data_IF_676295414246
#
_entry.id   IF_676295414246
#
_cell.length_a   1.000
_cell.length_b   1.000
_cell.length_c   1.000
_cell.angle_alpha   90.00
_cell.angle_beta   90.00
_cell.angle_gamma   90.00
#
_symmetry.space_group_name_H-M   'P 1'
#
loop_
_entity.id
_entity.type
_entity.pdbx_description
1 polymer ?
#
# COMPACT_ATOMS: atom_id res chain seq x y z
N UNK A 1 64.94 15.27 15.10
CA UNK A 1 63.76 15.89 14.44
C UNK A 1 62.49 15.34 13.78
N UNK A 2 61.54 15.01 13.76
CA UNK A 2 60.11 14.20 13.09
C UNK A 2 59.89 15.50 12.72
N UNK A 3 59.96 15.48 10.99
CA UNK A 3 59.09 16.53 10.15
C UNK A 3 57.43 15.70 10.12
N UNK A 4 56.87 16.51 11.18
CA UNK A 4 55.19 16.03 10.99
C UNK A 4 54.89 16.52 9.72
N UNK A 5 54.05 15.12 9.06
CA UNK A 5 53.45 15.40 7.66
C UNK A 5 51.66 15.76 8.25
N UNK A 6 51.19 17.30 7.97
CA UNK A 6 50.22 17.95 7.71
C UNK A 6 48.95 16.83 6.87
N UNK A 7 48.49 15.84 7.04
CA UNK A 7 47.59 15.44 6.13
C UNK A 7 46.40 16.26 5.98
N UNK A 8 45.48 16.92 5.12
CA UNK A 8 44.54 17.95 5.04
C UNK A 8 43.51 16.85 4.64
N UNK A 9 42.44 16.59 5.78
CA UNK A 9 41.51 15.91 5.69
C UNK A 9 40.48 16.57 4.82
N UNK A 10 40.33 16.17 3.85
CA UNK A 10 39.31 17.15 2.73
C UNK A 10 37.75 16.54 3.24
N UNK A 11 37.07 17.24 3.89
CA UNK A 11 35.73 16.39 4.55
C UNK A 11 34.90 16.73 2.98
N UNK A 12 34.43 16.19 2.26
CA UNK A 12 33.53 16.19 1.39
C UNK A 12 31.69 15.93 2.37
N UNK A 13 31.21 17.52 2.36
CA UNK A 13 30.25 17.58 2.85
C UNK A 13 29.36 16.94 1.62
N UNK A 14 28.63 15.44 1.94
CA UNK A 14 27.52 15.39 0.91
C UNK A 14 26.44 16.23 1.72
N UNK A 15 26.02 17.34 0.79
CA UNK A 15 24.91 18.18 0.84
C UNK A 15 23.97 16.71 0.53
N UNK A 16 22.84 16.39 1.57
CA UNK A 16 21.36 15.18 1.46
C UNK A 16 20.81 16.47 -0.17
N UNK A 17 20.58 15.45 -0.74
CA UNK A 17 19.67 15.98 -1.77
C UNK A 17 18.26 15.86 -1.10
N UNK A 18 17.72 16.64 -1.24
CA UNK A 18 15.98 16.08 -0.67
C UNK A 18 15.74 15.43 -1.70
N UNK A 19 14.82 14.48 -0.55
CA UNK A 19 13.97 13.64 -1.74
C UNK A 19 12.54 14.11 -2.44
N UNK A 20 12.37 13.82 -3.62
CA UNK A 20 11.04 14.35 -4.13
C UNK A 20 9.98 13.43 -3.44
N UNK A 21 8.79 14.26 -2.42
CA UNK A 21 7.83 13.25 -2.07
C UNK A 21 7.20 12.98 -3.22
N UNK A 22 7.02 13.12 -3.93
CA UNK A 22 5.84 12.46 -4.99
C UNK A 22 6.24 11.04 -5.29
N UNK A 23 7.66 10.80 -5.39
CA UNK A 23 8.10 9.45 -5.35
C UNK A 23 7.50 8.46 -4.01
N UNK A 24 7.41 9.28 -2.93
CA UNK A 24 6.98 8.24 -1.92
C UNK A 24 5.14 8.05 -2.03
N UNK A 25 4.53 8.52 -2.90
CA UNK A 25 3.10 8.79 -3.37
C UNK A 25 2.56 8.22 -4.82
N UNK A 26 2.74 7.51 -5.35
CA UNK A 26 2.69 6.76 -6.62
C UNK A 26 1.22 6.56 -6.72
N UNK A 27 0.61 7.60 -8.18
CA UNK A 27 -0.62 7.25 -8.18
C UNK A 27 -0.70 6.90 -9.70
N UNK A 28 -1.82 6.26 -10.20
CA UNK A 28 -2.04 5.89 -11.62
C UNK A 28 -3.66 4.71 -11.00
N UNK A 29 -4.13 5.31 -12.42
CA UNK A 29 -5.64 4.84 -12.27
C UNK A 29 -5.41 3.16 -12.35
N UNK A 30 -6.00 2.29 -11.76
CA UNK A 30 -5.89 0.34 -11.68
C UNK A 30 -4.93 0.34 -10.41
N UNK A 31 -3.73 0.97 -9.76
CA UNK A 31 -3.06 1.00 -8.96
C UNK A 31 -3.55 0.31 -7.92
N UNK A 32 -3.18 -1.08 -7.05
CA UNK A 32 -3.15 -1.52 -6.18
C UNK A 32 -2.73 -1.88 -4.99
N UNK A 33 -3.44 -2.37 -3.66
CA UNK A 33 -2.91 -2.39 -2.90
C UNK A 33 -3.41 -3.26 -1.39
N UNK A 34 -2.58 -3.87 -0.63
CA UNK A 34 -3.74 -4.53 0.37
C UNK A 34 -3.00 -4.51 1.82
N UNK A 35 -3.44 -3.93 2.63
CA UNK A 35 -3.24 -3.88 3.80
C UNK A 35 -3.65 -4.99 4.95
N UNK A 36 -3.14 -4.91 5.90
CA UNK A 36 -3.64 -6.42 6.63
C UNK A 36 -3.57 -4.89 8.03
N UNK A 37 -4.67 -4.50 8.41
CA UNK A 37 -5.11 -3.84 9.83
C UNK A 37 -5.01 -4.50 10.80
N UNK A 38 -4.78 -4.28 11.92
CA UNK A 38 -4.90 -4.32 13.36
C UNK A 38 -5.19 -3.04 14.61
N UNK A 39 -6.37 -3.45 14.96
CA UNK A 39 -7.11 -2.53 16.10
C UNK A 39 -6.99 -3.40 17.23
N UNK A 40 -7.81 -2.61 18.15
CA UNK A 40 -8.33 -3.28 19.49
C UNK A 40 -9.48 -4.52 19.13
N UNK A 41 -10.30 -4.04 18.06
CA UNK A 41 -11.25 -4.77 17.68
C UNK A 41 -11.18 -6.52 16.88
N UNK A 42 -9.57 -6.09 16.06
CA UNK A 42 -9.39 -7.53 15.73
C UNK A 42 -8.09 -6.99 14.43
N UNK A 43 -8.07 -7.53 13.99
CA UNK A 43 -7.22 -7.99 12.32
C UNK A 43 -8.29 -8.20 11.26
N UNK A 44 -8.33 -7.09 9.94
CA UNK A 44 -8.63 -6.57 8.74
C UNK A 44 -7.91 -6.65 7.62
N UNK A 45 -8.46 -6.75 6.67
CA UNK A 45 -7.75 -6.82 5.40
C UNK A 45 -8.41 -5.60 4.75
N UNK A 46 -7.87 -5.01 4.23
CA UNK A 46 -8.46 -3.63 3.35
C UNK A 46 -7.46 -3.65 1.60
N UNK A 47 -8.36 -3.73 1.25
CA UNK A 47 -8.12 -3.27 -0.19
C UNK A 47 -8.07 -2.61 -0.68
N UNK A 48 -7.39 -1.72 -1.13
CA UNK A 48 -7.58 -0.65 -2.19
C UNK A 48 -7.12 -0.10 -3.78
N UNK A 49 -7.80 0.76 -4.48
CA UNK A 49 -7.44 1.08 -5.61
C UNK A 49 -7.25 2.46 -6.41
N UNK A 50 -7.10 3.02 -7.30
CA UNK A 50 -6.86 4.25 -7.75
C UNK A 50 -8.09 4.01 -8.88
N UNK A 51 -9.44 4.54 -8.53
CA UNK A 51 -10.44 3.78 -9.44
C UNK A 51 -10.66 4.98 -10.36
N UNK A 52 -9.83 6.42 -10.45
CA UNK A 52 -10.13 7.91 -10.91
C UNK A 52 -9.53 8.54 -10.70
N UNK A 53 -9.71 9.71 -11.20
CA UNK A 53 -10.13 11.22 -11.27
C UNK A 53 -11.00 12.17 -11.18
N UNK A 54 -10.87 13.41 -10.20
CA UNK A 54 -11.68 14.47 -10.35
C UNK A 54 -10.99 15.50 -9.92
N UNK A 55 -11.81 16.92 -10.44
CA UNK A 55 -11.17 17.90 -10.01
C UNK A 55 -11.65 18.95 -8.93
N UNK A 56 -10.76 18.74 -7.69
CA UNK A 56 -11.26 19.47 -6.15
C UNK A 56 -10.85 20.98 -6.18
N UNK A 57 -11.11 21.97 -5.43
CA UNK A 57 -10.21 22.94 -5.49
C UNK A 57 -9.61 23.49 -6.80
N UNK A 58 -9.79 23.38 -8.25
CA UNK A 58 -8.90 23.46 -9.33
C UNK A 58 -7.67 22.60 -9.29
N UNK A 59 -7.14 21.41 -8.13
CA UNK A 59 -6.39 20.22 -8.89
C UNK A 59 -6.97 19.06 -9.30
N UNK A 60 -6.25 18.54 -9.84
CA UNK A 60 -6.72 16.96 -10.00
C UNK A 60 -6.27 16.45 -8.45
N UNK A 61 -7.37 15.27 -8.59
CA UNK A 61 -7.56 14.60 -7.09
C UNK A 61 -7.89 13.17 -7.54
N UNK A 62 -6.71 12.57 -7.34
CA UNK A 62 -6.68 11.07 -7.24
C UNK A 62 -8.12 9.99 -6.51
N UNK A 63 -8.71 9.79 -6.96
CA UNK A 63 -9.62 8.82 -5.88
C UNK A 63 -9.27 7.40 -5.70
N UNK A 64 -8.90 6.75 -4.44
CA UNK A 64 -8.75 5.94 -4.10
C UNK A 64 -10.01 5.22 -3.13
N UNK A 65 -10.51 3.83 -3.94
CA UNK A 65 -11.64 3.56 -3.06
C UNK A 65 -10.77 2.28 -2.34
N UNK A 66 -11.87 2.14 -0.96
CA UNK A 66 -10.62 1.00 -0.08
C UNK A 66 -12.22 0.43 0.28
N UNK A 67 -12.33 -1.03 0.11
CA UNK A 67 -13.02 -2.43 0.52
C UNK A 67 -12.33 -2.99 1.63
N UNK A 68 -13.12 -3.28 2.63
CA UNK A 68 -12.95 -3.86 3.56
C UNK A 68 -14.47 -4.73 4.02
N UNK A 69 -14.06 -5.60 5.19
CA UNK A 69 -15.44 -6.07 5.08
C UNK A 69 -16.79 -5.34 6.08
N UNK A 70 -16.26 -4.15 6.79
CA UNK A 70 -17.16 -3.00 6.76
C UNK A 70 -18.15 -2.04 5.67
N UNK A 71 -17.63 -2.03 4.85
CA UNK A 71 -17.55 -1.44 3.67
C UNK A 71 -16.84 -1.02 2.63
N UNK A 72 -17.20 -0.45 1.71
CA UNK A 72 -15.85 0.83 0.88
C UNK A 72 -16.26 2.11 0.89
N UNK A 73 -15.33 2.75 1.86
CA UNK A 73 -14.82 4.18 1.95
C UNK A 73 -13.81 4.70 0.43
N UNK A 74 -13.78 6.03 0.34
CA UNK A 74 -12.87 6.50 -0.38
C UNK A 74 -12.16 7.80 -0.09
N UNK A 75 -10.78 7.74 -0.22
CA UNK A 75 -9.69 8.88 -0.11
C UNK A 75 -9.37 9.51 -1.28
N UNK A 76 -8.91 10.67 -1.04
CA UNK A 76 -8.37 11.67 -2.27
C UNK A 76 -7.21 11.98 -2.12
N UNK A 77 -6.20 12.34 -2.73
CA UNK A 77 -4.70 12.16 -2.81
C UNK A 77 -4.40 13.67 -3.89
N UNK A 78 -3.86 14.60 -3.75
CA UNK A 78 -3.62 15.60 -5.05
C UNK A 78 -2.14 15.65 -5.06
N UNK A 79 -1.92 15.58 -5.91
CA UNK A 79 0.22 16.44 -5.87
C UNK A 79 0.39 17.13 -6.18
N UNK A 80 0.43 18.80 -5.86
CA UNK A 80 0.41 19.89 -5.93
C UNK A 80 1.95 20.47 -6.41
N UNK A 81 2.37 21.28 -6.63
CA UNK A 81 3.49 22.22 -6.92
C UNK A 81 4.61 21.80 -5.64
N UNK A 82 4.21 22.41 -4.55
CA UNK A 82 4.31 22.44 -3.36
C UNK A 82 4.05 21.35 -2.14
N UNK A 83 3.73 20.53 -2.27
CA UNK A 83 3.32 19.87 -1.68
C UNK A 83 2.57 18.30 -2.07
N UNK A 84 2.43 16.72 -1.26
CA UNK A 84 0.95 15.85 -1.45
C UNK A 84 0.41 16.83 -0.28
N UNK A 85 -1.29 16.30 -0.95
CA UNK A 85 -2.16 16.24 -0.09
C UNK A 85 -3.06 15.19 0.29
N UNK A 86 -3.73 15.00 0.84
CA UNK A 86 -4.97 14.04 0.83
C UNK A 86 -6.15 15.29 1.29
N UNK A 87 -7.42 14.89 0.84
CA UNK A 87 -8.49 15.24 1.39
C UNK A 87 -9.33 14.93 2.11
N UNK A 88 -9.68 15.18 3.48
CA UNK A 88 -10.33 15.12 4.32
C UNK A 88 -11.91 15.51 4.60
N UNK A 89 -12.87 14.27 5.07
CA UNK A 89 -13.76 15.21 5.74
C UNK A 89 -13.46 15.55 7.16
N UNK A 90 -13.82 16.54 7.52
CA UNK A 90 -13.77 17.06 9.02
C UNK A 90 -15.28 17.43 9.37
N UNK A 91 -15.24 16.30 10.90
CA UNK A 91 -16.70 16.04 11.58
C UNK A 91 -17.95 15.99 10.15
N UNK A 92 -17.48 14.93 9.70
CA UNK A 92 -19.25 14.19 8.86
C UNK A 92 -20.33 14.71 9.39
N UNK A 93 -20.89 14.77 10.31
CA UNK A 93 -21.75 15.29 11.34
C UNK A 93 -22.71 16.73 11.08
N UNK A 94 -21.85 17.71 10.23
CA UNK A 94 -21.86 19.41 10.32
C UNK A 94 -21.56 19.65 8.92
N UNK A 95 -21.70 18.38 7.69
CA UNK A 95 -21.54 18.59 6.54
C UNK A 95 -20.41 18.22 5.60
N UNK A 96 -20.16 18.04 4.72
CA UNK A 96 -18.99 17.38 3.45
C UNK A 96 -17.56 18.87 3.59
N UNK A 97 -17.38 18.90 4.36
CA UNK A 97 -16.58 19.91 4.05
C UNK A 97 -15.18 19.38 4.28
N UNK A 98 -14.78 19.08 2.92
CA UNK A 98 -13.87 18.87 2.41
C UNK A 98 -12.62 19.65 2.52
N UNK A 99 -11.67 19.36 3.07
CA UNK A 99 -10.17 20.07 3.55
C UNK A 99 -9.09 19.32 2.94
N UNK A 100 -8.11 19.98 2.53
CA UNK A 100 -6.85 19.34 1.61
C UNK A 100 -6.05 19.48 2.96
N UNK A 101 -5.72 18.16 3.54
CA UNK A 101 -3.97 18.36 5.04
C UNK A 101 -2.88 18.51 3.53
N UNK A 102 -2.06 19.13 4.01
CA UNK A 102 -1.05 18.58 3.39
C UNK A 102 0.14 17.65 3.89
N UNK A 103 -0.16 16.82 3.60
CA UNK A 103 0.86 14.96 4.01
C UNK A 103 2.60 15.17 3.62
N UNK A 104 2.62 15.75 2.77
CA UNK A 104 4.29 15.96 2.74
C UNK A 104 4.39 17.06 1.84
N UNK A 105 5.63 17.87 2.49
CA UNK A 105 6.24 18.85 1.01
C UNK A 105 6.90 18.20 -0.11
N UNK A 106 7.06 19.60 -0.89
CA UNK A 106 7.20 18.88 -2.30
C UNK A 106 8.84 18.38 -2.36
N UNK A 107 9.54 18.93 -1.35
CA UNK A 107 10.81 18.05 -1.13
C UNK A 107 10.89 17.85 0.35
N UNK A 108 11.53 16.45 0.44
CA UNK A 108 11.64 16.38 2.07
C UNK A 108 12.71 15.84 2.45
N UNK A 109 13.24 16.08 4.18
CA UNK A 109 14.50 15.69 4.11
C UNK A 109 14.17 15.01 5.71
N UNK A 110 15.30 13.94 6.23
CA UNK A 110 15.02 13.96 7.79
C UNK A 110 15.50 15.20 8.29
N UNK A 111 14.61 15.66 9.58
CA UNK A 111 14.48 16.72 10.38
C UNK A 111 13.63 17.53 9.75
N UNK A 112 12.74 17.45 8.78
CA UNK A 112 11.90 18.31 8.31
C UNK A 112 10.52 18.16 9.04
N UNK A 113 10.37 19.14 9.92
CA UNK A 113 8.55 19.59 10.08
C UNK A 113 8.01 20.53 9.79
N UNK A 114 6.50 20.49 10.02
CA UNK A 114 5.75 21.09 9.27
C UNK A 114 4.10 20.95 9.84
N UNK A 115 3.54 22.23 9.41
CA UNK A 115 1.87 22.31 10.12
C UNK A 115 1.41 21.53 8.82
N UNK A 116 0.32 20.37 8.93
CA UNK A 116 0.04 19.93 7.70
C UNK A 116 -1.73 20.71 7.28
N UNK A 117 -2.08 20.40 8.51
CA UNK A 117 -3.46 21.33 8.92
C UNK A 117 -3.47 22.39 10.41
N UNK A 118 -4.50 23.29 10.50
CA UNK A 118 -4.65 24.07 11.12
C UNK A 118 -6.27 24.62 10.71
N UNK A 119 -6.75 23.69 11.34
CA UNK A 119 -8.78 24.12 11.32
C UNK A 119 -9.30 24.56 12.76
N UNK A 120 -9.88 25.91 12.55
CA UNK A 120 -10.88 26.17 13.25
C UNK A 120 -12.18 26.54 12.87
N UNK A 121 -12.96 26.14 13.75
CA UNK A 121 -14.23 25.85 13.26
C UNK A 121 -15.42 25.81 14.50
N UNK A 122 -16.72 26.25 14.28
CA UNK A 122 -17.58 26.23 15.27
C UNK A 122 -19.00 25.96 14.74
N UNK A 123 -20.00 25.15 15.71
CA UNK A 123 -21.29 24.71 15.45
C UNK A 123 -21.42 24.71 16.82
N UNK A 124 -23.13 24.44 16.37
CA UNK A 124 -24.23 24.97 17.19
C UNK A 124 -25.06 23.56 17.47
N UNK A 125 -24.87 22.96 18.60
CA UNK A 125 -25.40 21.50 19.03
C UNK A 125 -26.33 21.62 20.38
N UNK A 126 -27.37 21.19 20.48
CA UNK A 126 -28.14 21.21 21.23
C UNK A 126 -28.59 22.50 22.55
N UNK A 127 -28.28 23.63 21.91
CA UNK A 127 -27.84 24.69 22.02
C UNK A 127 -26.84 24.98 22.79
N UNK A 128 -25.93 24.37 23.00
CA UNK A 128 -24.20 24.45 22.79
C UNK A 128 -23.57 25.23 21.91
N UNK A 129 -23.15 26.16 22.01
CA UNK A 129 -22.07 26.59 21.14
C UNK A 129 -20.85 26.14 21.10
N UNK A 130 -20.33 25.18 20.74
CA UNK A 130 -18.62 24.50 20.42
C UNK A 130 -17.73 24.95 19.35
N UNK A 131 -17.07 25.32 19.71
CA UNK A 131 -15.31 25.94 18.97
C UNK A 131 -14.63 24.28 19.08
N UNK A 132 -14.37 24.54 18.00
CA UNK A 132 -13.03 23.59 17.87
C UNK A 132 -11.98 23.83 17.39
N UNK A 133 -10.60 24.13 17.38
CA UNK A 133 -9.64 23.88 16.57
C UNK A 133 -8.77 22.80 16.81
N UNK A 134 -8.23 22.35 15.70
CA UNK A 134 -7.01 21.38 15.42
C UNK A 134 -6.25 21.54 14.89
N UNK A 135 -5.11 21.33 15.40
CA UNK A 135 -3.76 21.31 14.75
C UNK A 135 -2.86 19.92 14.29
N UNK A 136 -2.40 20.01 13.57
CA UNK A 136 -2.09 18.63 12.83
C UNK A 136 -0.59 19.03 12.55
N UNK A 137 0.25 18.57 13.10
CA UNK A 137 2.13 18.72 12.73
C UNK A 137 2.41 17.40 12.33
N UNK A 138 3.69 16.91 11.66
CA UNK A 138 4.41 16.33 11.05
C UNK A 138 5.60 16.59 11.01
N UNK A 139 6.32 15.26 10.79
CA UNK A 139 7.92 15.49 10.82
C UNK A 139 8.53 14.12 10.09
N UNK A 140 9.55 14.32 9.44
CA UNK A 140 10.03 13.35 9.38
C UNK A 140 11.45 12.94 9.92
N UNK A 141 11.03 11.93 10.56
CA UNK A 141 11.79 11.34 11.84
C UNK A 141 13.29 10.70 11.28
N UNK A 142 13.28 9.98 10.33
CA UNK A 142 14.20 8.96 9.93
C UNK A 142 14.35 8.19 8.80
N UNK A 143 14.93 7.49 8.38
CA UNK A 143 15.28 6.67 7.00
C UNK A 143 15.39 4.80 8.10
N UNK A 144 14.30 3.99 7.49
CA UNK A 144 14.49 2.86 8.05
C UNK A 144 14.13 2.09 7.19
N UNK A 145 14.89 0.50 7.39
CA UNK A 145 14.83 -0.31 6.11
C UNK A 145 13.51 -1.15 6.98
N UNK A 146 12.47 -1.95 6.65
CA UNK A 146 11.14 -2.07 6.49
C UNK A 146 10.82 -3.49 5.94
N UNK A 147 10.87 -4.57 6.61
CA UNK A 147 10.40 -5.91 6.61
C UNK A 147 8.93 -5.88 7.11
N UNK A 148 8.29 -6.11 5.49
CA UNK A 148 6.77 -6.48 6.04
C UNK A 148 6.11 -7.77 4.80
N UNK A 149 4.99 -8.52 5.07
CA UNK A 149 4.73 -10.06 4.47
C UNK A 149 4.55 -9.22 2.73
N UNK A 150 4.46 -7.93 2.37
CA UNK A 150 4.58 -7.14 0.94
C UNK A 150 5.71 -7.38 0.32
N UNK A 151 7.06 -7.62 1.18
CA UNK A 151 8.64 -7.89 0.96
C UNK A 151 9.44 -6.62 1.44
N UNK A 152 10.79 -6.56 1.37
CA UNK A 152 11.66 -5.43 2.41
C UNK A 152 11.72 -4.49 1.32
N UNK A 153 12.27 -3.23 2.34
CA UNK A 153 12.43 -1.65 1.31
C UNK A 153 13.14 -1.16 2.57
N UNK A 154 14.78 -0.60 1.46
CA UNK A 154 15.32 -0.27 2.07
C UNK A 154 14.89 1.46 2.43
N UNK A 155 15.85 1.92 3.41
CA UNK A 155 15.85 3.47 3.24
C UNK A 155 14.32 4.29 3.46
N UNK A 156 13.76 3.69 4.29
CA UNK A 156 11.70 4.01 3.82
C UNK A 156 11.83 5.03 4.97
N UNK A 157 11.15 6.30 4.49
CA UNK A 157 10.88 7.87 4.92
C UNK A 157 10.26 7.25 6.31
N UNK A 158 10.48 7.74 7.20
CA UNK A 158 9.37 7.46 8.21
C UNK A 158 9.32 8.95 8.79
N UNK A 159 7.49 9.29 8.55
CA UNK A 159 6.98 10.13 8.69
C UNK A 159 6.12 9.85 10.04
N UNK A 160 6.41 10.53 11.53
CA UNK A 160 5.58 10.68 12.32
C UNK A 160 4.28 12.35 12.14
N UNK A 161 3.16 11.87 12.52
CA UNK A 161 1.99 12.89 12.39
C UNK A 161 1.79 13.07 14.29
N UNK A 162 1.25 14.04 15.03
CA UNK A 162 0.60 14.57 16.03
C UNK A 162 -0.26 15.34 15.71
N UNK A 163 -2.18 14.69 15.67
CA UNK A 163 -3.11 15.68 16.30
C UNK A 163 -3.44 16.53 17.40
N UNK A 164 -3.40 17.51 17.52
CA UNK A 164 -3.73 17.96 18.63
C UNK A 164 -5.57 18.76 18.99
N UNK A 165 -5.75 18.71 19.56
CA UNK A 165 -7.30 19.05 19.51
C UNK A 165 -7.95 19.88 20.73
N UNK A 166 -8.17 21.03 20.44
CA UNK A 166 -8.68 21.96 21.59
C UNK A 166 -9.99 22.42 21.13
N UNK A 167 -10.21 22.52 22.34
CA UNK A 167 -12.05 23.03 22.22
C UNK A 167 -12.91 23.58 23.22
N UNK A 168 -13.84 24.15 23.14
CA UNK A 168 -14.50 25.55 24.00
C UNK A 168 -15.70 25.36 23.62
N UNK A 169 -16.64 25.01 24.91
CA UNK A 169 -18.12 24.53 25.05
C UNK A 169 -18.96 25.78 26.03
N UNK A 170 -20.07 26.64 25.29
CA UNK A 170 -20.84 27.54 26.23
C UNK A 170 -22.27 27.28 26.28
N UNK A 171 -23.11 28.01 26.40
CA UNK A 171 -24.55 27.67 26.88
C UNK A 171 -24.98 28.88 26.92
N UNK A 172 -25.48 29.53 26.06
CA UNK A 172 -26.31 30.55 25.93
C UNK A 172 -25.33 31.76 25.79
N UNK A 173 -24.13 31.72 25.96
CA UNK A 173 -22.95 32.86 25.94
C UNK A 173 -22.42 32.49 26.80
N UNK A 174 -22.89 31.41 28.10
CA UNK A 174 -21.81 31.27 29.00
C UNK A 174 -20.93 30.35 29.18
N UNK A 175 -19.48 30.46 29.33
CA UNK A 175 -18.42 29.15 29.48
C UNK A 175 -18.78 28.05 29.90
N UNK A 176 -18.80 26.54 29.21
CA UNK A 176 -19.48 25.22 30.22
C UNK A 176 -17.95 24.70 30.26
N UNK A 177 -17.37 24.36 29.20
CA UNK A 177 -15.98 23.51 29.12
C UNK A 177 -15.49 24.12 28.44
N UNK A 178 -13.65 24.04 28.40
CA UNK A 178 -12.69 23.94 27.38
C UNK A 178 -11.34 22.97 28.17
N UNK A 179 -11.01 22.53 27.19
CA UNK A 179 -9.64 21.61 27.22
C UNK A 179 -9.20 21.57 25.89
N UNK A 180 -7.83 21.18 25.98
CA UNK A 180 -6.78 20.64 24.83
C UNK A 180 -5.89 19.09 24.84
N UNK A 181 -6.05 18.07 24.11
CA UNK A 181 -5.33 17.42 24.39
C UNK A 181 -4.96 16.89 23.09
N UNK A 182 -3.85 15.96 23.02
CA UNK A 182 -3.26 15.05 21.90
C UNK A 182 -4.52 14.27 21.83
N UNK A 183 -4.71 14.37 20.38
CA UNK A 183 -6.06 13.39 19.89
C UNK A 183 -5.55 12.29 19.00
N UNK A 184 -4.53 12.36 18.08
CA UNK A 184 -3.73 11.48 17.99
C UNK A 184 -2.31 11.17 17.70
N UNK A 185 -1.71 10.65 17.30
CA UNK A 185 -0.03 10.25 16.87
C UNK A 185 0.16 9.35 16.05
N UNK A 186 0.24 8.95 15.07
CA UNK A 186 0.72 8.07 14.01
C UNK A 186 2.27 8.14 13.17
N UNK A 187 2.64 6.96 12.96
CA UNK A 187 3.82 6.75 12.32
C UNK A 187 3.82 6.12 11.36
N UNK A 188 4.07 6.65 9.79
CA UNK A 188 4.10 5.99 8.68
C UNK A 188 5.40 5.91 7.86
N UNK A 189 5.44 4.44 7.75
CA UNK A 189 6.84 4.25 6.71
C UNK A 189 6.50 4.42 5.04
N UNK A 190 7.24 4.99 4.33
CA UNK A 190 7.26 5.47 3.42
C UNK A 190 7.94 4.90 2.49
N UNK A 191 7.71 3.77 1.10
CA UNK A 191 8.96 2.92 0.25
C UNK A 191 8.96 3.96 -1.05
N UNK A 192 9.87 4.12 -1.42
CA UNK A 192 9.82 5.21 -2.69
C UNK A 192 9.51 3.78 -3.49
N UNK A 193 8.62 4.83 -5.01
CA UNK A 193 7.31 3.97 -6.11
C UNK A 193 6.63 3.26 -5.25
N UNK A 194 6.22 2.63 -3.73
CA UNK A 194 5.51 1.83 -3.35
C UNK A 194 4.92 2.60 -2.43
N UNK A 195 4.59 3.92 -1.82
CA UNK A 195 3.98 4.35 -0.49
C UNK A 195 4.00 3.76 0.62
N UNK A 196 3.41 3.88 1.58
CA UNK A 196 2.70 3.37 2.74
C UNK A 196 3.06 1.79 2.80
N UNK A 197 4.17 1.38 3.73
CA UNK A 197 4.85 -0.25 3.89
C UNK A 197 3.96 -0.20 5.09
N UNK A 198 4.17 0.33 6.25
CA UNK A 198 3.89 -0.13 7.50
C UNK A 198 2.98 1.36 8.01
N UNK A 199 2.52 1.29 8.96
CA UNK A 199 1.75 2.38 9.73
C UNK A 199 1.75 1.75 11.13
N UNK A 200 1.58 2.79 12.19
CA UNK A 200 1.08 2.33 13.42
C UNK A 200 0.78 3.63 14.27
N UNK A 201 -0.58 3.04 14.79
CA UNK A 201 -1.50 4.93 15.01
C UNK A 201 -1.61 4.69 17.14
N UNK A 202 -1.60 5.63 17.72
CA UNK A 202 -2.71 6.06 19.03
C UNK A 202 -3.70 6.76 19.21
N UNK A 203 -4.81 6.54 18.73
CA UNK A 203 -5.95 7.15 18.84
C UNK A 203 -6.51 7.20 20.29
N UNK A 204 -6.55 8.40 20.72
CA UNK A 204 -7.15 9.33 21.89
C UNK A 204 -8.31 10.11 22.13
N UNK A 205 -9.40 9.09 22.96
CA UNK A 205 -10.98 10.41 22.98
C UNK A 205 -11.01 10.99 23.92
N UNK A 206 -11.35 12.41 23.76
CA UNK A 206 -11.67 13.28 24.36
C UNK A 206 -12.59 13.68 24.71
N UNK A 207 -13.43 13.16 26.19
CA UNK A 207 -14.79 13.99 26.56
C UNK A 207 -14.64 15.65 27.00
N UNK A 208 -15.50 16.07 25.78
CA UNK A 208 -15.82 17.65 25.83
C UNK A 208 -16.51 18.02 27.04
N UNK A 209 -17.32 17.12 27.58
CA UNK A 209 -18.18 17.59 28.64
C UNK A 209 -17.33 17.43 30.38
N UNK A 210 -16.49 16.47 30.35
CA UNK A 210 -15.29 15.81 31.33
C UNK A 210 -13.92 16.83 31.62
N UNK A 211 -13.75 16.88 30.29
CA UNK A 211 -12.40 16.73 30.18
C UNK A 211 -11.78 16.07 30.34
N UNK A 212 -12.14 14.59 30.23
CA UNK A 212 -11.34 13.46 30.78
C UNK A 212 -10.68 12.72 29.21
N UNK A 213 -9.81 12.26 29.33
CA UNK A 213 -9.41 11.59 28.18
C UNK A 213 -9.08 10.45 28.22
N UNK A 214 -9.98 9.53 27.60
CA UNK A 214 -10.11 8.51 28.06
C UNK A 214 -9.48 7.40 27.21
N UNK A 215 -9.16 5.92 27.27
CA UNK A 215 -8.11 4.91 26.49
C UNK A 215 -7.38 5.16 25.13
N UNK A 216 -6.47 4.81 25.07
CA UNK A 216 -5.88 4.88 23.73
C UNK A 216 -6.20 3.38 23.19
N UNK A 217 -6.88 3.69 21.87
CA UNK A 217 -7.14 2.60 20.36
C UNK A 217 -5.61 2.55 20.03
N UNK A 218 -4.68 1.35 19.44
CA UNK A 218 -3.62 1.30 18.91
C UNK A 218 -4.31 0.63 17.30
N UNK A 219 -3.57 1.59 16.39
CA UNK A 219 -3.81 0.68 14.87
C UNK A 219 -2.28 0.38 14.77
N UNK A 220 -2.38 -0.27 13.86
CA UNK A 220 -1.16 -1.14 13.17
C UNK A 220 -1.50 -1.72 11.52
N UNK A 221 -1.16 -1.26 10.46
CA UNK A 221 -1.30 -1.77 9.33
C UNK A 221 0.11 -1.92 8.81
N UNK A 222 0.20 -3.32 7.61
CA UNK A 222 1.02 -3.48 7.52
C UNK A 222 0.94 -3.86 5.92
N UNK A 223 1.71 -3.58 4.85
CA UNK A 223 1.64 -3.95 3.37
C UNK A 223 1.39 -5.74 3.12
N UNK A 224 0.34 -5.85 2.81
CA UNK A 224 0.81 -7.44 2.14
C UNK A 224 0.92 -7.58 0.74
N UNK A 225 0.62 -7.08 -0.09
CA UNK A 225 0.82 -6.80 -1.72
C UNK A 225 0.28 -5.41 -2.28
N UNK A 226 1.17 -5.33 -3.87
CA UNK A 226 0.85 -3.93 -4.41
C UNK A 226 1.02 -4.19 -5.75
N UNK A 227 0.74 -3.75 -6.64
CA UNK A 227 0.79 -3.76 -7.95
C UNK A 227 0.34 -1.95 -8.64
N UNK A 228 1.57 -1.39 -8.91
CA UNK A 228 1.74 0.13 -9.43
C UNK A 228 2.53 0.08 -11.06
N UNK A 229 2.31 -1.14 -11.60
CA UNK A 229 2.82 -1.35 -12.88
C UNK A 229 1.72 -1.27 -14.12
N UNK A 230 0.86 -0.15 -13.82
CA UNK A 230 -1.06 -0.30 -15.05
C UNK A 230 -0.34 -1.98 -15.99
N UNK A 231 0.46 -2.46 -15.78
CA UNK A 231 0.13 -4.27 -16.84
C UNK A 231 -1.01 -4.56 -14.80
N UNK A 232 -2.09 -4.75 -15.89
CA UNK A 232 -2.90 -5.44 -15.16
C UNK A 232 -2.43 -7.24 -15.16
N UNK A 233 -1.69 -6.79 -13.68
CA UNK A 233 -1.10 -8.47 -13.92
C UNK A 233 -2.16 -9.05 -12.90
N UNK A 234 -3.54 -9.90 -13.55
CA UNK A 234 -4.24 -10.65 -12.57
C UNK A 234 -3.66 -11.96 -12.86
N UNK A 235 -2.74 -12.25 -12.09
CA UNK A 235 -1.63 -13.03 -11.23
C UNK A 235 -2.52 -13.18 -10.28
N UNK A 236 -3.76 -13.72 -9.60
CA UNK A 236 -3.65 -14.44 -8.89
C UNK A 236 -3.48 -15.46 -8.39
N UNK A 237 -1.71 -15.10 -6.49
CA UNK A 237 -0.96 -15.81 -6.39
C UNK A 237 -1.64 -17.44 -6.20
N UNK A 238 -1.22 -18.38 -6.89
CA UNK A 238 -1.91 -19.87 -7.52
C UNK A 238 -1.65 -20.32 -5.55
N UNK A 239 -2.59 -19.99 -5.02
CA UNK A 239 -3.03 -20.88 -3.63
C UNK A 239 -2.71 -22.44 -4.08
N UNK A 240 -3.21 -23.04 -5.20
CA UNK A 240 -2.68 -24.43 -5.95
C UNK A 240 -1.98 -24.22 -7.65
N UNK A 241 -0.61 -24.73 -7.13
CA UNK A 241 0.11 -24.45 -8.39
C UNK A 241 -0.22 -25.11 -9.61
N UNK A 242 -1.11 -24.41 -10.25
CA UNK A 242 -2.33 -24.72 -11.84
C UNK A 242 -0.91 -24.58 -13.01
N UNK A 243 -1.33 -25.29 -13.49
CA UNK A 243 -0.27 -25.32 -15.41
C UNK A 243 -1.47 -25.27 -16.06
N UNK A 244 -1.68 -24.14 -17.17
CA UNK A 244 -2.39 -24.25 -17.88
C UNK A 244 -2.09 -24.84 -19.57
N UNK A 245 -2.50 -25.39 -20.50
CA UNK A 245 -2.05 -26.14 -21.60
C UNK A 245 -3.29 -25.36 -22.91
N UNK A 246 -2.15 -24.61 -23.58
CA UNK A 246 -3.29 -23.84 -25.01
C UNK A 246 -2.38 -23.88 -26.43
N UNK A 247 -2.91 -24.46 -27.17
CA UNK A 247 -4.39 -24.52 -27.57
C UNK A 247 -4.91 -26.25 -26.69
N UNK A 248 -6.10 -26.34 -25.83
CA UNK A 248 -6.04 -28.05 -25.46
C UNK A 248 -7.41 -27.87 -25.87
N UNK A 249 -8.33 -28.75 -26.83
CA UNK A 249 -7.40 -29.45 -28.02
C UNK A 249 -6.79 -29.25 -28.78
N UNK A 250 -5.52 -29.53 -29.52
CA UNK A 250 -4.70 -29.15 -29.89
C UNK A 250 -4.33 -29.76 -31.28
N UNK A 251 -4.00 -29.63 -32.31
CA UNK A 251 -4.06 -30.45 -33.79
C UNK A 251 -2.31 -30.31 -34.40
N UNK A 252 -1.27 -29.37 -33.55
CA UNK A 252 0.30 -29.80 -33.92
C UNK A 252 1.40 -29.47 -33.23
N UNK A 253 0.69 -28.74 -31.73
CA UNK A 253 1.54 -28.06 -30.55
C UNK A 253 1.06 -27.66 -29.62
N UNK A 254 1.15 -27.97 -28.68
CA UNK A 254 0.26 -27.32 -27.39
C UNK A 254 1.83 -26.01 -26.50
N UNK A 255 1.09 -25.18 -26.05
CA UNK A 255 2.09 -24.77 -25.09
C UNK A 255 1.72 -24.98 -23.76
N UNK A 256 2.61 -25.18 -22.81
CA UNK A 256 2.19 -25.42 -21.24
C UNK A 256 3.16 -24.55 -20.29
N UNK A 257 1.85 -23.53 -19.98
CA UNK A 257 2.55 -22.26 -18.88
C UNK A 257 2.75 -22.96 -17.79
N UNK A 258 3.98 -23.51 -17.24
CA UNK A 258 4.66 -23.88 -15.98
C UNK A 258 5.34 -22.79 -15.38
N UNK A 259 5.75 -22.89 -13.70
CA UNK A 259 6.65 -22.34 -13.05
C UNK A 259 8.13 -22.27 -13.62
N UNK A 260 8.58 -21.28 -13.47
CA UNK A 260 10.21 -21.21 -13.73
C UNK A 260 10.76 -22.28 -13.02
N UNK A 261 11.91 -22.92 -13.61
CA UNK A 261 12.70 -23.85 -12.85
C UNK A 261 12.17 -25.46 -12.81
N UNK A 262 10.65 -25.53 -13.64
CA UNK A 262 9.76 -26.53 -13.27
C UNK A 262 10.25 -27.71 -14.20
N UNK A 263 10.46 -29.29 -13.96
CA UNK A 263 10.89 -30.42 -14.71
C UNK A 263 9.29 -30.44 -15.36
N UNK A 264 9.17 -30.41 -16.94
CA UNK A 264 8.11 -31.12 -17.46
C UNK A 264 8.26 -32.20 -18.71
N UNK A 265 7.60 -33.49 -18.08
CA UNK A 265 7.59 -34.86 -19.01
C UNK A 265 5.87 -34.92 -19.11
N UNK A 266 5.66 -35.71 -20.35
CA UNK A 266 4.75 -35.77 -20.87
C UNK A 266 4.60 -37.62 -20.83
N UNK A 267 3.28 -37.72 -20.41
CA UNK A 267 2.73 -39.62 -21.14
C UNK A 267 1.61 -39.74 -21.60
N UNK A 268 1.44 -41.33 -22.16
CA UNK A 268 0.35 -41.35 -22.20
C UNK A 268 -0.93 -42.08 -21.76
N UNK A 269 -2.04 -42.70 -21.70
CA UNK A 269 -2.84 -43.00 -20.95
C UNK A 269 -2.60 -44.70 -20.19
N UNK A 270 -1.43 -44.97 -20.60
CA UNK A 270 -0.93 -46.23 -19.82
C UNK A 270 0.25 -45.87 -19.29
N UNK A 271 0.54 -44.67 -19.12
CA UNK A 271 1.79 -44.26 -18.25
C UNK A 271 2.92 -43.89 -18.82
N UNK A 272 3.02 -44.24 -19.94
CA UNK A 272 4.33 -44.25 -20.47
C UNK A 272 4.34 -43.15 -20.92
N UNK A 273 6.02 -42.72 -20.71
CA UNK A 273 6.28 -41.51 -21.22
C UNK A 273 6.93 -41.30 -22.56
N UNK A 274 6.44 -40.62 -23.21
CA UNK A 274 6.26 -39.90 -24.87
C UNK A 274 7.10 -39.30 -24.91
N UNK A 275 7.24 -38.20 -24.32
CA UNK A 275 8.28 -37.06 -23.98
C UNK A 275 8.89 -36.34 -22.57
N UNK A 276 10.14 -35.84 -22.90
CA UNK A 276 10.94 -35.49 -21.61
C UNK A 276 11.29 -33.95 -22.29
N UNK A 277 10.84 -32.59 -21.53
CA UNK A 277 10.94 -31.83 -22.07
C UNK A 277 11.89 -30.67 -21.36
N UNK A 278 12.69 -31.71 -19.87
CA UNK A 278 13.48 -30.88 -19.21
C UNK A 278 13.19 -30.27 -18.04
N UNK A 279 14.01 -29.47 -17.40
CA UNK A 279 13.78 -27.95 -16.83
C UNK A 279 13.50 -26.28 -17.92
N UNK A 280 12.38 -26.08 -17.14
CA UNK A 280 11.73 -24.79 -17.95
C UNK A 280 12.24 -23.59 -17.48
N UNK A 281 12.96 -22.63 -18.56
CA UNK A 281 13.67 -21.58 -17.81
C UNK A 281 12.78 -20.67 -17.80
N UNK A 282 11.86 -20.09 -18.75
CA UNK A 282 10.99 -18.81 -19.41
C UNK A 282 9.48 -19.47 -19.15
N UNK A 283 9.07 -20.48 -17.99
CA UNK A 283 8.08 -20.22 -17.55
C UNK A 283 7.15 -20.93 -19.07
N UNK A 284 7.32 -20.97 -20.09
CA UNK A 284 6.32 -21.74 -21.31
C UNK A 284 7.40 -22.66 -21.74
N UNK A 285 6.56 -23.50 -22.10
CA UNK A 285 7.77 -24.97 -22.91
C UNK A 285 6.27 -24.99 -23.96
N UNK A 286 6.56 -25.77 -25.51
CA UNK A 286 6.09 -25.87 -26.15
C UNK A 286 6.47 -27.57 -26.38
N UNK A 287 5.13 -28.39 -26.38
CA UNK A 287 5.41 -29.55 -27.16
C UNK A 287 4.86 -30.13 -28.42
N UNK A 288 5.22 -30.38 -29.15
CA UNK A 288 5.15 -31.19 -30.52
C UNK A 288 5.20 -32.21 -30.53
N UNK A 289 4.09 -33.49 -30.45
CA UNK A 289 3.97 -34.47 -30.55
C UNK A 289 5.04 -34.66 -32.34
N UNK A 290 5.80 -36.18 -32.08
CA UNK A 290 6.39 -36.81 -32.70
C UNK A 290 5.36 -37.26 -33.97
N UNK A 291 5.78 -37.62 -35.12
CA UNK A 291 5.34 -38.80 -36.13
C UNK A 291 4.27 -39.82 -35.44
N UNK A 292 5.07 -40.55 -34.53
CA UNK A 292 4.67 -41.67 -34.42
C UNK A 292 3.93 -42.08 -32.81
N UNK A 293 3.58 -40.82 -32.61
CA UNK A 293 2.25 -40.55 -30.97
C UNK A 293 0.61 -40.46 -32.25
N UNK A 294 -0.06 -41.07 -31.38
CA UNK A 294 -1.41 -40.87 -32.10
C UNK A 294 -2.36 -39.47 -30.97
N UNK A 295 -3.47 -39.56 -31.98
CA UNK A 295 -4.47 -38.72 -31.73
C UNK A 295 -5.29 -39.05 -30.09
N UNK A 296 -5.38 -38.42 -29.24
CA UNK A 296 -5.75 -39.23 -27.98
C UNK A 296 -5.17 -38.28 -26.43
N UNK A 297 -5.35 -38.63 -25.30
CA UNK A 297 -4.93 -38.12 -24.20
C UNK A 297 -4.11 -38.39 -23.76
N UNK A 298 -3.32 -37.35 -23.08
CA UNK A 298 -2.10 -37.62 -22.70
C UNK A 298 -1.86 -36.73 -21.51
N UNK A 299 -0.82 -36.60 -20.56
CA UNK A 299 -0.89 -36.12 -19.27
C UNK A 299 0.44 -35.31 -19.54
N UNK A 300 0.30 -34.20 -19.12
CA UNK A 300 2.02 -33.16 -18.67
C UNK A 300 2.57 -33.63 -17.39
N UNK A 301 2.74 -34.42 -16.37
CA UNK A 301 3.27 -33.57 -15.45
C UNK A 301 4.58 -33.03 -15.63
N UNK A 302 4.44 -32.45 -14.42
CA UNK A 302 5.10 -30.99 -13.65
C UNK A 302 5.76 -30.87 -12.43
N UNK A 303 6.49 -30.84 -12.24
CA UNK A 303 7.51 -31.10 -10.77
C UNK A 303 8.44 -29.72 -11.09
N UNK A 304 7.41 -29.22 -9.41
CA UNK A 304 8.55 -27.69 -8.98
C UNK A 304 8.80 -27.95 -7.51
N UNK A 305 10.06 -28.14 -7.09
CA UNK A 305 10.67 -28.32 -5.80
C UNK A 305 9.99 -30.05 -5.47
N UNK A 306 9.29 -29.80 -3.88
CA UNK A 306 8.63 -31.01 -3.55
C UNK A 306 7.82 -31.25 -4.39
N UNK A 307 6.52 -30.24 -4.82
CA UNK A 307 5.27 -30.09 -5.67
C UNK A 307 5.36 -31.30 -6.93
N UNK A 308 4.25 -31.46 -7.46
CA UNK A 308 3.86 -32.20 -8.71
C UNK A 308 2.60 -32.24 -8.83
N UNK A 309 2.03 -31.42 -10.05
CA UNK A 309 1.10 -31.16 -10.77
C UNK A 309 0.96 -32.13 -12.29
N UNK A 310 -0.34 -32.53 -12.88
CA UNK A 310 -0.66 -33.11 -13.90
C UNK A 310 -1.61 -32.29 -14.59
N UNK A 311 -1.43 -32.16 -15.89
CA UNK A 311 -2.20 -31.47 -16.61
C UNK A 311 -2.31 -32.29 -18.17
N UNK A 312 -4.06 -32.33 -17.89
CA UNK A 312 -4.34 -33.16 -19.18
C UNK A 312 -4.41 -32.88 -20.36
N UNK A 313 -3.54 -32.91 -21.80
CA UNK A 313 -3.61 -32.69 -23.24
C UNK A 313 -4.40 -33.81 -23.82
N UNK A 314 -5.70 -32.73 -24.62
CA UNK A 314 -5.86 -33.51 -26.09
C UNK A 314 -5.28 -33.29 -27.00
N UNK A 315 -4.85 -34.68 -27.99
CA UNK A 315 -4.13 -34.07 -29.29
C UNK A 315 -5.10 -34.61 -30.25
N UNK A 316 -5.17 -33.66 -31.11
CA UNK A 316 -6.72 -34.28 -32.68
C UNK A 316 -5.31 -33.83 -33.59
N UNK A 317 -4.72 -35.09 -34.04
CA UNK A 317 -4.50 -34.86 -35.63
C UNK A 317 -4.89 -34.62 -37.07
#
# INVERSE_FOLDING_TARGET
MKRMMIILALAMVFAAIADNSADYFPVGIGYTWTYQDSSVDGVVMSYHEIVGTEMIEGHETWITEETDPEGVDSSYTQIRTDGIYMIISFLDTLGSDRRPIKVAPAEINVGTSWTAADIDTSFNMGGADISIQVEISMEALAREDITVPGGSFESCLKIAMESIFTYEVSFGGMPFAAGSGVQSRDTTWFAQFVGAVQSRGMEYEIDMMSGEIADSNKTASYLQEYDFTNVAETSPKPSDLTISAYPNPFNSAVALDVPVGAEVSIFDINGRRVADLGSIDNGIVRWEPAVSVESGVYFARVTAGESAVTQRLLFIK
#
